data_IF_208581514127
#
_entry.id   IF_208581514127
#
_cell.length_a   1.000
_cell.length_b   1.000
_cell.length_c   1.000
_cell.angle_alpha   90.00
_cell.angle_beta   90.00
_cell.angle_gamma   90.00
#
_symmetry.space_group_name_H-M   'P 1'
#
loop_
_entity.id
_entity.type
_entity.pdbx_description
1 polymer ?
#
# COMPACT_ATOMS: atom_id res chain seq x y z
N UNK A 1 -9.68 -11.58 30.94
CA UNK A 1 -8.82 -11.85 30.34
C UNK A 1 -7.82 -10.71 30.75
N UNK A 2 -6.84 -11.30 31.39
CA UNK A 2 -5.92 -10.18 31.80
C UNK A 2 -5.26 -9.19 30.93
N UNK A 3 -4.82 -7.90 31.15
CA UNK A 3 -4.50 -6.46 30.60
C UNK A 3 -2.64 -7.10 30.66
N UNK A 4 -2.42 -7.47 29.44
CA UNK A 4 -1.08 -7.63 29.49
C UNK A 4 0.05 -6.32 28.79
N UNK A 5 -0.32 -5.58 28.82
CA UNK A 5 0.82 -4.49 28.58
C UNK A 5 1.19 -3.69 29.83
N UNK A 6 1.08 -3.75 30.93
CA UNK A 6 2.05 -3.03 32.03
C UNK A 6 3.06 -4.27 32.47
N UNK A 7 4.37 -4.06 31.67
CA UNK A 7 5.79 -4.20 32.65
C UNK A 7 6.36 -5.16 31.93
N UNK A 8 5.74 -6.12 31.00
CA UNK A 8 6.79 -7.38 30.07
C UNK A 8 7.45 -7.66 29.17
N UNK A 9 8.24 -8.50 28.92
CA UNK A 9 9.23 -8.08 28.06
C UNK A 9 7.81 -8.39 26.84
N UNK A 10 8.48 -7.16 25.49
CA UNK A 10 7.46 -7.59 23.96
C UNK A 10 8.55 -7.91 23.07
N UNK A 11 7.63 -8.28 22.31
CA UNK A 11 8.16 -8.88 20.86
C UNK A 11 7.11 -8.16 19.74
N UNK A 12 8.00 -8.02 18.59
CA UNK A 12 7.60 -7.10 17.48
C UNK A 12 8.37 -7.10 15.91
N UNK A 13 7.67 -7.28 14.92
CA UNK A 13 8.11 -7.00 13.82
C UNK A 13 8.56 -5.42 12.67
N UNK A 14 9.69 -5.37 12.45
CA UNK A 14 10.10 -4.50 11.86
C UNK A 14 9.62 -5.02 10.56
N UNK A 15 8.88 -4.28 9.49
CA UNK A 15 8.97 -4.44 8.22
C UNK A 15 8.66 -3.24 7.20
N UNK A 16 9.03 -3.37 6.09
CA UNK A 16 8.94 -2.37 5.10
C UNK A 16 7.50 -2.92 4.66
N UNK A 17 6.22 -1.77 4.85
CA UNK A 17 5.06 -1.40 4.42
C UNK A 17 5.33 -2.04 2.50
N UNK A 18 6.01 -1.82 2.15
CA UNK A 18 6.18 -2.54 0.17
C UNK A 18 6.45 -3.73 0.33
N UNK A 19 6.38 -4.43 1.17
CA UNK A 19 7.04 -5.81 0.93
C UNK A 19 5.94 -6.54 1.48
N UNK A 20 5.13 -6.12 2.24
CA UNK A 20 3.44 -6.86 2.83
C UNK A 20 2.45 -6.94 2.21
N UNK A 21 2.66 -7.27 0.81
CA UNK A 21 1.65 -6.49 -0.41
C UNK A 21 0.74 -8.33 0.29
N UNK A 22 -1.01 -8.36 0.33
CA UNK A 22 -2.17 -9.01 0.04
C UNK A 22 -2.06 -9.50 -1.47
N UNK A 23 -3.32 -10.09 -1.78
CA UNK A 23 -3.44 -10.71 -2.96
C UNK A 23 -4.48 -9.88 -3.43
N UNK A 24 -4.65 -8.66 -2.89
CA UNK A 24 -6.00 -7.33 -3.10
C UNK A 24 -5.26 -6.35 -4.03
N UNK A 25 -3.37 -6.26 -3.35
CA UNK A 25 -2.79 -5.26 -3.47
C UNK A 25 -2.45 -5.22 -4.85
N UNK A 26 -1.78 -4.20 -5.26
CA UNK A 26 -1.29 -3.46 -6.40
C UNK A 26 0.14 -3.94 -7.15
N UNK A 27 0.47 -5.24 -6.29
CA UNK A 27 2.05 -5.87 -6.14
C UNK A 27 2.86 -5.00 -5.76
N UNK A 28 2.50 -4.10 -5.04
CA UNK A 28 3.31 -3.61 -3.50
C UNK A 28 2.17 -3.91 -1.97
N UNK A 29 2.64 -4.03 -1.12
CA UNK A 29 1.75 -3.53 0.24
C UNK A 29 1.36 -1.90 0.47
N UNK A 30 0.54 -1.69 0.82
CA UNK A 30 -0.62 -0.92 0.53
C UNK A 30 -0.96 -0.59 2.10
N UNK A 31 -1.23 0.48 2.65
CA UNK A 31 -1.76 1.04 4.08
C UNK A 31 -3.21 -0.20 4.37
N UNK A 32 -4.02 -0.48 3.79
CA UNK A 32 -5.03 -1.39 3.49
C UNK A 32 -4.30 -3.15 4.05
N UNK A 33 -2.78 -2.97 3.63
CA UNK A 33 -2.56 -4.60 4.35
C UNK A 33 -2.34 -4.29 5.45
N UNK A 34 -2.15 -3.24 6.10
CA UNK A 34 -1.45 -3.30 7.54
C UNK A 34 -2.66 -4.09 8.79
N UNK A 35 -3.74 -3.29 8.57
CA UNK A 35 -4.38 -4.80 9.83
C UNK A 35 -4.73 -6.12 8.89
N UNK A 36 -4.18 -6.74 7.96
CA UNK A 36 -4.00 -7.98 7.89
C UNK A 36 -2.75 -8.85 7.86
N UNK A 37 -1.97 -7.72 8.21
CA UNK A 37 -0.42 -8.07 8.65
C UNK A 37 -0.63 -8.01 9.93
N UNK A 38 -1.24 -7.07 10.60
CA UNK A 38 -1.00 -7.10 12.26
C UNK A 38 -1.96 -8.03 12.76
N UNK A 39 -3.05 -8.24 11.99
CA UNK A 39 -4.46 -9.82 12.62
C UNK A 39 -3.01 -10.72 12.72
N UNK A 40 -2.29 -11.23 11.50
CA UNK A 40 -1.50 -12.17 11.52
C UNK A 40 -0.42 -12.25 12.24
N UNK A 41 0.06 -10.82 12.83
CA UNK A 41 1.17 -10.55 13.54
C UNK A 41 0.90 -10.99 15.28
N UNK A 42 -0.38 -10.70 15.75
CA UNK A 42 -0.97 -11.01 16.96
C UNK A 42 -1.06 -12.60 16.87
N UNK A 43 -1.76 -13.01 16.14
CA UNK A 43 -1.61 -14.76 16.10
C UNK A 43 -0.08 -15.47 16.35
N UNK A 44 0.84 -14.17 15.95
CA UNK A 44 2.21 -15.14 16.08
C UNK A 44 2.83 -14.45 17.55
N UNK A 45 2.08 -13.54 18.27
CA UNK A 45 2.38 -13.24 19.58
C UNK A 45 3.48 -11.63 19.86
N UNK A 46 3.12 -11.05 18.08
CA UNK A 46 3.81 -9.80 18.27
C UNK A 46 2.95 -9.35 18.74
N UNK A 47 3.29 -8.52 19.65
CA UNK A 47 2.61 -6.75 20.07
C UNK A 47 3.04 -5.81 19.38
N UNK A 48 3.78 -5.63 18.68
CA UNK A 48 4.52 -3.95 17.61
C UNK A 48 4.69 -4.45 16.45
N UNK A 49 4.48 -3.14 15.72
CA UNK A 49 4.76 -3.38 13.86
C UNK A 49 5.15 -2.07 13.74
N UNK A 50 6.56 -2.06 13.44
CA UNK A 50 7.21 -1.22 12.94
C UNK A 50 7.29 -1.01 11.29
N UNK A 51 6.96 0.24 11.38
CA UNK A 51 7.58 0.55 9.33
C UNK A 51 8.87 1.32 9.12
N UNK A 52 9.56 0.82 7.97
CA UNK A 52 10.22 1.65 7.28
C UNK A 52 9.72 3.00 6.83
N UNK A 53 10.15 4.40 6.69
CA UNK A 53 9.53 5.63 6.14
C UNK A 53 8.48 4.84 5.13
N UNK A 54 7.32 5.71 5.32
CA UNK A 54 6.23 5.99 4.01
C UNK A 54 6.15 7.22 3.83
N UNK A 55 7.10 8.20 4.03
CA UNK A 55 7.09 9.08 3.05
C UNK A 55 7.24 9.29 2.13
N UNK A 56 7.16 10.29 1.23
CA UNK A 56 7.15 10.33 -0.49
C UNK A 56 8.54 9.96 -0.90
N UNK A 57 8.72 9.54 -1.66
CA UNK A 57 10.27 9.20 -2.57
C UNK A 57 10.23 10.47 -3.55
N UNK A 58 11.23 10.74 -3.75
CA UNK A 58 11.58 11.67 -4.59
C UNK A 58 11.71 10.37 -5.73
N UNK A 59 11.41 11.84 -7.11
CA UNK A 59 10.78 11.00 -8.37
C UNK A 59 12.29 9.73 -9.09
N UNK A 60 11.92 8.40 -9.89
CA UNK A 60 12.94 7.59 -10.00
C UNK A 60 13.75 6.95 -8.78
N UNK A 61 13.35 7.23 -7.30
CA UNK A 61 13.91 6.64 -6.28
C UNK A 61 12.84 5.52 -5.39
N UNK A 62 13.22 4.71 -5.25
CA UNK A 62 12.14 3.40 -4.38
C UNK A 62 13.30 3.14 -2.74
N UNK A 63 14.47 3.97 -2.24
CA UNK A 63 14.65 3.58 -0.97
C UNK A 63 14.03 5.03 -0.23
N UNK A 64 13.19 4.37 0.78
CA UNK A 64 12.37 5.06 2.07
C UNK A 64 13.14 5.82 2.51
N UNK A 65 14.51 6.26 1.89
CA UNK A 65 14.90 7.32 2.66
C UNK A 65 15.44 8.40 2.11
N UNK A 66 14.69 8.16 0.83
CA UNK A 66 15.04 9.25 -0.13
C UNK A 66 13.47 10.54 -0.17
N UNK A 67 13.04 10.69 1.16
CA UNK A 67 11.89 11.34 1.62
C UNK A 67 12.08 12.75 0.84
N UNK A 68 11.23 13.10 0.00
CA UNK A 68 10.57 14.75 -0.17
C UNK A 68 10.09 15.59 0.72
N UNK A 69 9.50 14.69 1.82
CA UNK A 69 8.89 15.44 3.13
C UNK A 69 8.78 14.92 4.51
N UNK A 70 9.12 15.05 5.56
CA UNK A 70 8.84 14.27 6.87
C UNK A 70 7.48 13.84 6.85
N UNK A 71 6.82 14.89 6.19
CA UNK A 71 5.22 14.85 6.71
C UNK A 71 4.23 14.36 5.80
N UNK A 72 4.66 14.56 4.52
CA UNK A 72 3.74 13.50 2.98
C UNK A 72 3.85 12.40 3.19
N UNK A 73 2.78 11.34 3.38
CA UNK A 73 2.72 9.85 2.68
C UNK A 73 3.24 9.61 1.78
N UNK A 74 3.68 9.14 0.71
CA UNK A 74 3.75 8.81 -0.18
C UNK A 74 1.83 8.15 -0.82
N UNK A 75 1.93 8.74 -2.05
CA UNK A 75 0.33 8.44 -2.22
C UNK A 75 0.65 6.58 -3.38
N UNK A 76 1.66 6.05 -3.31
CA UNK A 76 2.16 4.68 -3.77
C UNK A 76 1.24 3.56 -2.66
N UNK A 77 1.17 4.53 -1.59
CA UNK A 77 0.46 2.88 -0.65
C UNK A 77 -0.91 3.54 -0.51
N UNK A 78 -1.53 4.04 -1.39
CA UNK A 78 -3.01 4.24 -1.70
C UNK A 78 -3.26 2.87 -1.98
N UNK A 79 -4.42 2.40 -1.41
CA UNK A 79 -5.11 1.05 -1.95
C UNK A 79 -6.07 1.54 -2.93
N UNK A 80 -5.97 1.91 -3.89
CA UNK A 80 -7.01 2.44 -4.92
C UNK A 80 -8.10 2.11 -5.21
N UNK A 81 -8.80 0.45 -4.89
CA UNK A 81 -9.45 -0.57 -4.39
C UNK A 81 -10.58 -0.10 -3.72
N UNK A 82 -10.10 0.69 -2.56
CA UNK A 82 -11.15 1.38 -1.38
C UNK A 82 -11.34 2.70 -1.71
N UNK A 83 -10.92 3.14 -3.02
CA UNK A 83 -10.87 4.75 -3.10
C UNK A 83 -12.54 4.65 -3.85
N UNK A 84 -13.55 5.64 -3.10
CA UNK A 84 -14.59 5.64 -3.51
C UNK A 84 -15.41 5.36 -4.79
N UNK A 85 -14.62 6.56 -5.80
CA UNK A 85 -15.06 6.33 -6.82
C UNK A 85 -15.02 4.89 -7.71
N UNK A 86 -13.32 4.26 -7.42
CA UNK A 86 -12.92 3.03 -8.27
C UNK A 86 -14.41 1.77 -7.44
N UNK A 87 -14.37 1.94 -6.20
CA UNK A 87 -15.09 1.01 -5.53
C UNK A 87 -16.71 1.17 -5.82
N UNK A 88 -17.12 2.33 -6.22
CA UNK A 88 -18.20 2.43 -6.79
C UNK A 88 -18.48 1.90 -8.66
N UNK A 89 -17.44 1.98 -9.37
CA UNK A 89 -17.56 1.93 -10.73
C UNK A 89 -16.91 0.91 -10.80
N UNK A 90 -15.79 0.07 -9.92
CA UNK A 90 -15.25 -1.11 -10.02
C UNK A 90 -14.20 -0.97 -11.18
N UNK A 91 -13.15 -2.03 -11.26
CA UNK A 91 -11.90 -2.39 -12.21
C UNK A 91 -12.40 -2.48 -14.07
N UNK A 92 -13.52 -2.80 -14.08
CA UNK A 92 -13.68 -3.22 -15.84
C UNK A 92 -14.22 -1.80 -16.51
N UNK A 93 -14.60 -0.47 -15.45
CA UNK A 93 -15.08 0.43 -16.09
C UNK A 93 -13.71 1.47 -16.04
N UNK A 94 -13.10 1.47 -14.73
CA UNK A 94 -11.99 2.48 -14.44
C UNK A 94 -10.40 2.20 -15.28
N UNK A 95 -10.38 0.80 -15.58
CA UNK A 95 -9.21 0.22 -16.05
C UNK A 95 -9.53 -0.24 -17.60
N UNK A 96 -8.98 -0.04 -18.26
CA UNK A 96 -8.35 -0.22 -19.85
C UNK A 96 -7.94 -1.58 -19.80
N UNK A 97 -7.87 -1.96 -20.70
CA UNK A 97 -7.64 -3.33 -21.05
C UNK A 97 -6.34 -3.84 -20.46
N UNK A 98 -4.98 -2.95 -21.24
CA UNK A 98 -3.94 -3.16 -20.91
C UNK A 98 -3.73 -2.55 -19.35
N UNK A 99 -3.86 -1.40 -19.19
CA UNK A 99 -4.11 -1.15 -17.76
C UNK A 99 -4.12 -2.93 -16.47
N UNK A 100 -5.30 -3.60 -17.03
CA UNK A 100 -5.55 -4.78 -16.19
C UNK A 100 -4.43 -5.73 -16.26
N UNK A 101 -3.81 -5.70 -17.41
CA UNK A 101 -2.82 -6.87 -18.26
C UNK A 101 -1.50 -6.33 -17.37
N UNK A 102 -1.25 -5.05 -17.26
CA UNK A 102 -0.52 -4.17 -16.36
C UNK A 102 -0.13 -4.63 -15.10
N UNK A 103 -1.44 -4.95 -14.46
CA UNK A 103 -1.59 -5.03 -13.12
C UNK A 103 -1.52 -6.26 -12.93
N UNK A 104 -2.14 -7.12 -13.42
CA UNK A 104 -2.23 -8.55 -13.40
C UNK A 104 -0.25 -9.00 -13.38
N UNK A 105 0.71 -8.27 -14.41
CA UNK A 105 2.12 -8.45 -14.76
C UNK A 105 2.54 -8.00 -13.16
N UNK A 106 2.14 -6.95 -13.14
CA UNK A 106 2.81 -6.21 -11.57
C UNK A 106 2.88 -7.26 -10.68
N UNK A 107 1.38 -7.79 -10.69
CA UNK A 107 1.13 -8.69 -9.38
C UNK A 107 1.98 -10.44 -9.44
N UNK A 108 2.36 -10.49 -10.40
CA UNK A 108 2.80 -11.68 -10.83
C UNK A 108 4.53 -11.71 -10.22
N UNK A 109 4.83 -10.18 -10.28
CA UNK A 109 6.44 -10.32 -10.16
C UNK A 109 7.30 -10.47 -9.13
N UNK A 110 7.80 -11.51 -9.08
CA UNK A 110 9.20 -11.75 -7.46
C UNK A 110 9.60 -10.08 -6.84
N UNK A 111 10.03 -9.04 -7.47
CA UNK A 111 10.55 -8.00 -6.78
C UNK A 111 9.15 -6.86 -6.84
N UNK A 112 9.08 -6.29 -5.60
CA UNK A 112 8.31 -5.01 -5.86
C UNK A 112 8.71 -3.70 -6.96
N UNK A 113 8.15 -3.88 -8.38
CA UNK A 113 8.40 -2.62 -9.33
C UNK A 113 8.22 -1.29 -8.87
N UNK A 114 8.20 -0.41 -8.13
CA UNK A 114 7.98 1.13 -7.55
C UNK A 114 7.67 1.79 -8.71
N UNK A 115 8.84 1.64 -10.08
CA UNK A 115 8.20 2.30 -10.77
C UNK A 115 6.83 2.05 -11.51
N UNK A 116 7.03 0.84 -12.36
CA UNK A 116 5.45 0.74 -12.44
C UNK A 116 4.10 0.58 -11.81
N UNK A 117 4.28 0.54 -10.28
CA UNK A 117 3.35 0.47 -9.66
C UNK A 117 3.11 2.26 -9.23
N UNK A 118 3.41 2.75 -9.23
CA UNK A 118 3.87 4.45 -9.30
C UNK A 118 2.88 4.97 -10.68
N UNK A 119 3.46 4.38 -11.83
CA UNK A 119 3.02 4.92 -13.27
C UNK A 119 1.60 4.31 -12.83
N UNK A 120 1.37 2.95 -12.95
CA UNK A 120 0.02 2.47 -12.91
C UNK A 120 -1.15 3.45 -11.71
N UNK A 121 -0.40 3.63 -10.39
CA UNK A 121 -1.87 3.92 -9.56
C UNK A 121 -1.29 5.33 -10.11
N UNK A 122 -0.13 6.27 -10.28
CA UNK A 122 -0.80 7.71 -10.87
C UNK A 122 -1.98 7.67 -11.80
N UNK A 123 -1.94 7.17 -13.02
CA UNK A 123 -2.87 7.69 -14.17
C UNK A 123 -4.39 7.18 -13.62
N UNK A 124 -4.29 6.43 -12.71
CA UNK A 124 -6.13 5.63 -12.04
C UNK A 124 -6.03 6.85 -10.99
N UNK A 125 -4.99 6.92 -9.96
CA UNK A 125 -5.88 8.38 -9.31
C UNK A 125 -5.98 9.54 -9.68
N UNK A 126 -5.42 9.95 -10.48
CA UNK A 126 -5.87 10.84 -11.61
C UNK A 126 -7.20 11.07 -11.88
N UNK A 127 -7.47 9.93 -12.84
CA UNK A 127 -8.72 9.64 -13.54
C UNK A 127 -10.38 9.26 -12.14
N UNK A 128 -9.17 9.09 -10.99
CA UNK A 128 -10.27 9.22 -9.68
C UNK A 128 -10.79 9.95 -9.02
N UNK A 129 -9.32 11.23 -8.96
CA UNK A 129 -9.51 12.60 -9.10
C UNK A 129 -10.50 13.60 -9.78
N UNK A 130 -10.13 13.14 -10.93
CA UNK A 130 -11.32 13.98 -11.90
C UNK A 130 -12.70 13.68 -11.89
N UNK A 131 -13.08 12.55 -11.28
CA UNK A 131 -14.16 12.02 -10.86
C UNK A 131 -14.77 12.79 -9.57
N UNK A 132 -13.96 12.38 -8.42
CA UNK A 132 -14.31 13.45 -7.21
C UNK A 132 -14.55 14.59 -7.82
N UNK A 133 -13.83 15.60 -7.74
CA UNK A 133 -14.15 16.67 -8.53
C UNK A 133 -15.46 17.25 -9.39
N UNK A 134 -15.93 16.43 -10.20
CA UNK A 134 -16.88 16.97 -10.90
C UNK A 134 -18.37 16.13 -10.03
N UNK A 135 -18.05 15.25 -8.93
CA UNK A 135 -19.40 15.06 -8.30
C UNK A 135 -19.70 15.82 -7.23
#
# INVERSE_FOLDING_TARGET
MADKTAGGRRAGALVPLFSIASTRSWGIGEIADLPLFTGWARTAGLSVVQLLPVNEMAGGQSSPYSALSAMAIDPIFIAVRDVPEFASAGADEMLSATQREQLETIRRSTSVSHRLVRELKTDVLRALFDRFVEE
#
